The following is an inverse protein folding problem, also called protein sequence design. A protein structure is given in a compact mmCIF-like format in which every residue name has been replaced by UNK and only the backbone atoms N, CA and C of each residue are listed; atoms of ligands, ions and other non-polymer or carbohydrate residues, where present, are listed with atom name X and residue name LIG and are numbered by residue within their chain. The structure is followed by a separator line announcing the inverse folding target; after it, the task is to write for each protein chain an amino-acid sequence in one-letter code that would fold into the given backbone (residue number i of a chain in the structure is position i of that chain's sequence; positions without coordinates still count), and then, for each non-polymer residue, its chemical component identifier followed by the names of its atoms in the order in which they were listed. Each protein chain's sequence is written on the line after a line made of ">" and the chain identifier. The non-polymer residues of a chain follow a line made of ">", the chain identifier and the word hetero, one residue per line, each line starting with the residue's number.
data_IF_733352282769
#
_entry.id   IF_733352282769
#
_cell.length_a   1.000
_cell.length_b   1.000
_cell.length_c   1.000
_cell.angle_alpha   90.00
_cell.angle_beta   90.00
_cell.angle_gamma   90.00
#
_symmetry.space_group_name_H-M   'P 1'
#
loop_
_entity.id
_entity.type
_entity.pdbx_description
1 polymer ?
#
# COMPACT_ATOMS: atom_id res chain seq x y z
N UNK A 1 -5.18 -2.32 -28.91
CA UNK A 1 -4.27 -3.05 -28.52
C UNK A 1 -3.04 -3.47 -28.81
N UNK A 2 -2.38 -3.94 -27.98
CA UNK A 2 -0.81 -4.27 -27.89
C UNK A 2 -0.99 -5.63 -28.80
N UNK A 3 -0.80 -5.92 -29.79
CA UNK A 3 -0.46 -7.42 -29.95
C UNK A 3 0.92 -8.72 -29.96
N UNK A 4 1.83 -8.00 -29.74
CA UNK A 4 2.63 -8.88 -29.45
C UNK A 4 2.81 -9.68 -27.81
N UNK A 5 2.90 -11.10 -28.00
CA UNK A 5 3.06 -11.70 -26.98
C UNK A 5 4.06 -11.07 -25.55
N UNK A 6 5.23 -10.92 -25.93
CA UNK A 6 6.25 -10.47 -25.14
C UNK A 6 5.90 -9.12 -24.39
N UNK A 7 4.71 -8.58 -24.67
CA UNK A 7 4.54 -6.97 -23.82
C UNK A 7 3.47 -8.13 -22.58
N UNK A 8 2.72 -8.79 -23.00
CA UNK A 8 1.83 -9.47 -21.85
C UNK A 8 2.24 -10.43 -21.63
N UNK A 9 3.89 -10.97 -21.63
CA UNK A 9 4.50 -11.80 -20.57
C UNK A 9 4.84 -11.18 -19.60
N UNK A 10 5.94 -9.80 -20.18
CA UNK A 10 6.21 -8.60 -19.14
C UNK A 10 5.53 -8.30 -18.49
N UNK A 11 4.49 -7.99 -19.01
CA UNK A 11 3.88 -7.05 -18.18
C UNK A 11 3.12 -7.78 -16.46
N UNK A 12 2.54 -9.20 -17.34
CA UNK A 12 2.10 -10.40 -16.14
C UNK A 12 2.97 -10.80 -15.26
N UNK A 13 4.28 -10.94 -15.90
CA UNK A 13 5.72 -11.24 -14.77
C UNK A 13 5.64 -10.33 -13.92
N UNK A 14 5.47 -8.46 -14.33
CA UNK A 14 5.54 -7.27 -12.94
C UNK A 14 4.59 -7.66 -12.13
N UNK A 15 3.09 -7.46 -13.01
CA UNK A 15 1.71 -7.91 -12.35
C UNK A 15 1.74 -9.03 -11.22
N UNK A 16 2.24 -10.15 -11.31
CA UNK A 16 1.80 -11.51 -10.68
C UNK A 16 2.99 -11.10 -9.34
N UNK A 17 4.26 -10.52 -9.74
CA UNK A 17 5.55 -10.61 -8.74
C UNK A 17 5.29 -9.81 -7.87
N UNK A 18 4.03 -8.38 -8.18
CA UNK A 18 3.97 -7.26 -7.82
C UNK A 18 2.46 -7.96 -6.31
N UNK A 19 1.78 -8.78 -7.17
CA UNK A 19 0.48 -9.51 -6.35
C UNK A 19 0.96 -10.09 -5.36
N UNK A 20 1.77 -11.16 -5.73
CA UNK A 20 2.48 -12.17 -4.43
C UNK A 20 3.37 -11.33 -3.72
N UNK A 21 4.09 -10.09 -3.73
CA UNK A 21 4.38 -9.44 -2.87
C UNK A 21 3.67 -9.28 -1.57
N UNK A 22 2.39 -8.49 -1.87
CA UNK A 22 1.26 -7.80 -1.65
C UNK A 22 0.72 -9.18 -0.69
N UNK A 23 0.37 -10.14 -0.94
CA UNK A 23 0.00 -11.17 -0.89
C UNK A 23 0.63 -11.99 0.43
N UNK A 24 2.02 -11.97 0.33
CA UNK A 24 2.65 -12.40 1.24
C UNK A 24 2.94 -11.27 2.73
N UNK A 25 3.00 -10.13 2.22
CA UNK A 25 3.04 -9.34 3.47
C UNK A 25 1.87 -9.09 4.01
N UNK A 26 0.17 -9.17 4.14
CA UNK A 26 -1.19 -9.46 4.31
C UNK A 26 -1.04 -10.38 5.19
N UNK A 27 -0.26 -11.88 4.54
CA UNK A 27 -0.12 -13.41 5.22
C UNK A 27 0.53 -13.01 6.56
N UNK A 28 1.66 -12.29 6.47
CA UNK A 28 2.67 -11.46 7.66
C UNK A 28 1.91 -11.05 8.55
N UNK A 29 0.57 -10.40 8.69
CA UNK A 29 0.06 -9.09 8.97
C UNK A 29 -0.73 -10.32 10.32
N UNK A 30 -1.42 -10.88 9.22
CA UNK A 30 -2.57 -12.10 9.30
C UNK A 30 -2.03 -13.18 10.49
N UNK A 31 -0.62 -13.50 10.28
CA UNK A 31 -0.11 -14.92 11.23
C UNK A 31 0.46 -14.03 12.37
N UNK A 32 0.95 -12.77 12.46
CA UNK A 32 1.27 -12.58 13.77
C UNK A 32 -0.65 -11.75 14.78
N UNK A 33 -1.18 -11.71 14.05
CA UNK A 33 -2.78 -10.80 15.17
C UNK A 33 -3.03 -12.77 15.42
N UNK A 34 -3.18 -13.97 14.36
CA UNK A 34 -3.78 -15.00 14.77
C UNK A 34 -2.42 -15.67 15.87
N UNK A 35 -1.45 -15.62 16.06
CA UNK A 35 -0.62 -16.20 16.80
C UNK A 35 -1.12 -15.23 18.38
N UNK A 36 -0.61 -14.13 18.33
CA UNK A 36 -1.70 -13.11 19.72
C UNK A 36 -2.29 -13.58 19.95
N UNK A 37 -3.26 -13.59 19.08
CA UNK A 37 -4.81 -14.02 19.48
C UNK A 37 -4.83 -15.04 20.49
N UNK A 38 -3.90 -16.04 20.14
CA UNK A 38 -3.80 -17.90 20.72
C UNK A 38 -2.95 -17.64 22.22
N UNK A 39 -2.13 -16.58 22.34
CA UNK A 39 -1.99 -16.24 23.19
C UNK A 39 -2.57 -15.56 24.48
N UNK A 40 -2.56 -14.26 24.60
CA UNK A 40 -3.41 -13.39 25.08
C UNK A 40 -4.44 -12.40 23.94
N UNK A 41 -5.60 -12.00 24.61
CA UNK A 41 -6.66 -11.17 23.97
C UNK A 41 -6.21 -10.02 24.25
N UNK A 42 -5.58 -9.08 25.62
CA UNK A 42 -5.28 -8.13 25.46
C UNK A 42 -3.93 -7.87 24.73
N UNK A 43 -2.70 -8.93 24.26
CA UNK A 43 -1.90 -8.65 23.52
C UNK A 43 -1.89 -8.55 22.63
N UNK A 44 -3.09 -8.94 21.53
CA UNK A 44 -3.64 -8.99 20.46
C UNK A 44 -4.33 -8.03 19.91
N UNK A 45 -5.01 -7.42 20.91
CA UNK A 45 -6.10 -6.00 21.03
C UNK A 45 -4.37 -4.93 21.30
N UNK A 46 -3.40 -4.89 22.22
CA UNK A 46 -2.21 -3.71 22.31
C UNK A 46 -1.50 -3.84 20.87
N UNK A 47 -1.33 -4.96 20.74
CA UNK A 47 -0.51 -4.35 19.48
C UNK A 47 -1.50 -4.01 18.03
N UNK A 48 -2.68 -4.87 18.08
CA UNK A 48 -3.80 -4.19 16.64
C UNK A 48 -3.80 -2.46 17.06
N UNK A 49 -3.40 -2.10 17.95
CA UNK A 49 -3.09 -0.86 18.53
C UNK A 49 -2.03 0.00 17.82
N UNK A 50 -1.22 -0.87 18.31
CA UNK A 50 0.29 -0.13 17.90
C UNK A 50 0.31 -0.17 16.33
N UNK A 51 -0.59 -1.18 15.43
CA UNK A 51 -0.48 -1.73 14.06
C UNK A 51 -1.47 -0.57 13.12
N UNK A 52 -1.99 0.03 14.06
CA UNK A 52 -3.06 1.42 13.46
C UNK A 52 -1.65 2.75 13.13
N UNK A 53 -0.99 2.45 14.40
CA UNK A 53 0.22 3.70 14.05
C UNK A 53 1.28 3.22 13.26
N UNK A 54 1.64 2.13 13.32
CA UNK A 54 2.41 1.71 12.33
C UNK A 54 1.99 1.41 10.83
N UNK A 55 0.95 1.60 10.30
CA UNK A 55 0.18 1.83 9.40
C UNK A 55 0.28 3.15 8.80
N UNK A 56 -0.51 4.15 9.62
CA UNK A 56 0.49 5.68 9.13
C UNK A 56 1.33 5.67 8.58
N UNK A 57 2.70 5.16 9.41
CA UNK A 57 4.23 5.30 9.00
C UNK A 57 4.29 4.63 7.69
N UNK A 58 3.39 3.20 7.13
CA UNK A 58 3.64 2.41 6.02
C UNK A 58 2.62 3.24 4.62
N UNK A 59 2.28 3.98 5.33
CA UNK A 59 1.37 4.81 4.36
C UNK A 59 2.42 6.08 3.52
N UNK A 60 3.21 6.74 4.62
CA UNK A 60 3.69 7.87 4.71
C UNK A 60 4.97 6.93 3.69
N UNK A 61 5.76 6.04 4.09
CA UNK A 61 6.62 5.28 3.37
C UNK A 61 6.59 4.68 2.33
N UNK A 62 5.67 4.48 1.96
CA UNK A 62 4.78 4.25 0.36
C UNK A 62 4.76 5.29 -0.38
N UNK A 63 3.82 6.82 -0.08
CA UNK A 63 4.05 7.60 -0.87
C UNK A 63 5.41 8.12 -1.03
N UNK A 64 6.76 8.00 -0.34
CA UNK A 64 7.66 8.29 -0.38
C UNK A 64 8.29 7.68 -1.64
N UNK A 65 8.05 5.96 -1.32
CA UNK A 65 8.83 5.19 -2.39
C UNK A 65 8.00 5.05 -4.30
N UNK A 66 6.94 5.52 -3.92
CA UNK A 66 6.28 5.43 -5.37
C UNK A 66 6.45 6.70 -5.68
N UNK A 67 6.98 7.80 -5.12
CA UNK A 67 7.41 9.20 -6.04
C UNK A 67 8.89 8.89 -6.23
N UNK A 68 9.59 7.99 -6.07
CA UNK A 68 11.02 7.57 -7.11
C UNK A 68 10.63 6.54 -7.37
N UNK A 69 9.56 5.55 -7.73
CA UNK A 69 9.31 4.63 -8.87
C UNK A 69 8.81 5.95 -10.08
N UNK A 70 7.71 6.58 -10.02
CA UNK A 70 7.72 7.42 -10.74
C UNK A 70 8.87 8.24 -11.87
N UNK A 71 9.79 8.80 -10.66
CA UNK A 71 11.02 9.80 -11.39
C UNK A 71 12.30 8.56 -12.07
N UNK A 72 12.22 7.49 -11.52
CA UNK A 72 12.98 6.37 -11.63
C UNK A 72 12.40 5.40 -12.76
N UNK A 73 11.60 4.95 -13.30
CA UNK A 73 11.11 4.63 -14.40
C UNK A 73 11.15 5.59 -15.61
N UNK A 74 10.81 6.77 -15.60
CA UNK A 74 10.88 8.22 -16.98
C UNK A 74 12.32 8.08 -17.20
N UNK A 75 13.56 7.66 -16.14
CA UNK A 75 15.00 8.28 -16.14
C UNK A 75 15.26 6.84 -16.72
N UNK A 76 14.70 5.63 -16.51
CA UNK A 76 15.21 4.50 -16.61
C UNK A 76 14.66 4.33 -18.17
N UNK A 77 13.52 5.25 -18.80
CA UNK A 77 13.00 4.91 -20.25
C UNK A 77 14.12 5.79 -21.08
N UNK A 78 14.52 6.47 -20.49
CA UNK A 78 15.20 7.75 -21.32
C UNK A 78 16.72 7.23 -21.31
N UNK A 79 17.22 5.92 -20.41
CA UNK A 79 18.56 5.32 -20.13
C UNK A 79 19.63 5.85 -19.76
N UNK A 80 19.08 7.16 -18.92
CA UNK A 80 19.66 7.88 -18.08
C UNK A 80 19.86 7.73 -16.72
N UNK A 81 20.82 5.99 -16.37
CA UNK A 81 20.78 5.70 -14.73
C UNK A 81 21.39 7.13 -13.71
N UNK A 82 22.28 7.82 -14.38
CA UNK A 82 22.62 8.57 -13.07
C UNK A 82 21.99 9.49 -12.24
N UNK A 83 20.96 10.29 -12.39
CA UNK A 83 20.08 10.59 -11.46
C UNK A 83 19.47 9.67 -10.98
N UNK A 84 19.06 8.20 -10.98
CA UNK A 84 18.15 7.35 -10.41
C UNK A 84 18.95 7.54 -8.91
N UNK A 85 20.12 7.33 -8.50
CA UNK A 85 20.79 7.44 -7.30
C UNK A 85 20.58 8.35 -6.45
N UNK A 86 20.49 9.81 -6.85
CA UNK A 86 19.92 10.83 -5.99
C UNK A 86 18.65 10.77 -5.59
N UNK A 87 17.79 10.45 -6.80
CA UNK A 87 16.47 10.15 -6.37
C UNK A 87 16.28 9.03 -5.41
N UNK A 88 16.56 8.11 -5.19
CA UNK A 88 16.99 7.13 -4.04
C UNK A 88 17.41 7.89 -2.82
N UNK A 89 18.50 8.66 -3.06
CA UNK A 89 18.97 9.18 -1.77
C UNK A 89 18.24 10.28 -1.13
N UNK A 90 17.16 10.86 -1.96
CA UNK A 90 16.29 11.72 -1.54
C UNK A 90 15.09 11.54 -0.90
N UNK A 91 15.05 10.39 -1.64
CA UNK A 91 13.83 9.48 -1.02
C UNK A 91 13.92 8.74 0.29
N UNK A 92 15.29 8.00 0.73
CA UNK A 92 15.42 7.56 1.91
C UNK A 92 16.05 8.93 3.22
N UNK A 93 16.69 9.87 3.00
CA UNK A 93 16.27 10.84 3.66
C UNK A 93 15.07 11.39 3.96
N UNK A 94 14.04 11.72 3.17
CA UNK A 94 12.95 12.16 3.31
C UNK A 94 11.49 11.11 4.22
N UNK A 95 11.88 10.02 3.58
CA UNK A 95 11.76 8.66 4.19
C UNK A 95 11.96 8.52 5.75
N UNK A 96 12.96 8.35 5.78
CA UNK A 96 13.90 8.33 7.26
C UNK A 96 13.97 9.55 8.33
N UNK A 97 13.53 10.60 8.07
CA UNK A 97 13.03 11.65 8.40
C UNK A 97 11.92 11.34 9.36
N UNK A 98 10.70 11.35 8.39
CA UNK A 98 9.67 10.68 8.87
C UNK A 98 9.51 9.39 9.74
N UNK A 99 10.58 8.28 9.46
CA UNK A 99 10.40 7.22 10.24
C UNK A 99 11.11 7.80 11.84
N UNK A 100 12.30 8.65 11.89
CA UNK A 100 12.51 8.78 13.19
C UNK A 100 11.74 9.78 13.77
N UNK A 101 10.94 10.95 13.09
CA UNK A 101 9.58 11.41 13.62
C UNK A 101 9.03 10.52 14.63
N UNK A 102 8.35 9.62 13.80
CA UNK A 102 7.40 8.38 14.23
C UNK A 102 7.69 7.84 15.22
N UNK A 103 9.41 7.07 15.20
CA UNK A 103 10.03 6.97 16.39
C UNK A 103 10.27 7.50 17.24
N UNK A 104 10.36 8.77 17.46
CA UNK A 104 10.31 9.89 18.38
C UNK A 104 9.13 10.06 19.22
N UNK A 105 8.25 9.72 17.99
CA UNK A 105 6.26 10.01 18.72
C UNK A 105 6.02 9.11 19.74
N UNK A 106 6.57 7.65 19.30
CA UNK A 106 5.93 6.49 19.87
C UNK A 106 7.12 6.26 20.99
N UNK A 107 8.54 6.41 20.96
CA UNK A 107 9.23 6.31 22.30
C UNK A 107 8.89 7.36 23.46
N UNK A 108 8.62 8.92 22.92
CA UNK A 108 8.49 9.48 24.32
C UNK A 108 6.80 9.73 24.60
N UNK A 109 6.11 9.13 24.27
CA UNK A 109 4.47 9.22 24.66
C UNK A 109 3.71 8.13 24.54
N UNK A 110 4.43 6.69 24.48
CA UNK A 110 3.86 5.68 23.73
C UNK A 110 2.43 5.63 24.59
N UNK A 111 2.15 5.65 25.82
CA UNK A 111 0.98 5.50 27.02
C UNK A 111 0.43 6.58 26.43
N UNK A 112 0.23 7.40 25.96
CA UNK A 112 -0.57 8.83 25.75
C UNK A 112 -0.86 8.72 24.05
N UNK A 113 -0.54 7.82 23.31
CA UNK A 113 -0.73 7.58 22.06
C UNK A 113 -1.36 6.79 22.10
N UNK A 114 -0.92 5.62 22.50
CA UNK A 114 -2.27 4.52 22.76
C UNK A 114 -3.67 4.45 23.88
N UNK A 115 -3.45 5.27 24.50
CA UNK A 115 -4.27 6.32 25.32
C UNK A 115 -5.62 6.96 24.87
N UNK A 116 -5.25 7.77 23.10
CA UNK A 116 -6.39 8.19 22.24
C UNK A 116 -7.01 7.10 21.79
N UNK A 117 -6.79 5.94 21.43
CA UNK A 117 -6.98 4.61 20.88
C UNK A 117 -8.00 4.03 21.74
N UNK A 118 -7.40 3.40 23.23
CA UNK A 118 -8.50 2.84 23.82
C UNK A 118 -8.07 3.04 25.23
N UNK A 119 -9.27 3.05 26.18
CA UNK A 119 -9.15 3.72 27.49
C UNK A 119 -8.67 1.79 28.78
N UNK A 120 -8.33 0.88 27.80
CA UNK A 120 -8.51 -0.31 28.58
C UNK A 120 -6.69 -0.34 29.03
N UNK A 121 -6.36 -0.16 30.45
CA UNK A 121 -5.14 -0.28 31.03
C UNK A 121 -3.95 -1.18 30.18
N UNK A 122 -4.76 -2.58 30.59
CA UNK A 122 -3.64 -3.81 30.18
C UNK A 122 -3.43 -3.93 28.75
N UNK A 123 -4.37 -3.65 27.94
CA UNK A 123 -4.19 -3.16 26.83
C UNK A 123 -3.32 -2.12 26.22
N UNK A 124 -3.26 -1.26 26.67
CA UNK A 124 -2.13 -0.22 26.33
C UNK A 124 -0.55 -0.43 27.06
N UNK A 125 -0.86 -0.98 28.40
CA UNK A 125 0.34 -1.82 28.65
C UNK A 125 1.11 -2.78 27.67
N UNK A 126 0.28 -3.87 27.08
CA UNK A 126 0.60 -4.68 26.27
C UNK A 126 1.53 -4.00 24.56
N UNK A 127 0.66 -3.01 25.02
CA UNK A 127 0.70 -1.90 23.24
C UNK A 127 2.01 -1.20 23.29
N UNK A 128 2.44 -0.62 24.55
CA UNK A 128 3.89 0.03 25.19
C UNK A 128 4.91 -1.08 25.20
N UNK A 129 4.50 -2.31 25.86
CA UNK A 129 5.37 -3.26 26.23
C UNK A 129 6.13 -3.56 24.11
N UNK A 130 5.29 -3.53 23.26
CA UNK A 130 5.22 -4.16 21.73
C UNK A 130 5.96 -2.49 21.37
N UNK A 131 5.74 -1.76 21.60
CA UNK A 131 6.60 -0.41 20.84
C UNK A 131 7.78 -0.01 21.25
N UNK A 132 8.03 -0.36 22.43
CA UNK A 132 9.52 -0.30 23.16
C UNK A 132 10.81 -1.12 22.05
N UNK A 133 10.34 -1.79 21.60
CA UNK A 133 11.18 -2.86 20.22
C UNK A 133 10.71 -2.48 19.16
N UNK A 134 9.50 -2.71 18.74
CA UNK A 134 8.85 -2.69 16.90
C UNK A 134 9.65 -1.31 16.66
N UNK A 135 9.53 -0.06 18.03
CA UNK A 135 9.89 1.11 17.03
C UNK A 135 11.52 1.18 16.18
N UNK A 136 12.14 0.56 16.51
CA UNK A 136 13.37 0.18 15.66
C UNK A 136 13.36 -0.18 14.36
N UNK A 137 12.01 -0.94 14.08
CA UNK A 137 11.92 -1.40 13.23
C UNK A 137 11.55 -0.47 11.83
N UNK A 138 10.84 0.32 12.38
CA UNK A 138 10.27 1.68 11.31
C UNK A 138 11.81 2.23 10.74
N UNK A 139 12.65 2.22 10.97
CA UNK A 139 14.14 3.20 10.16
C UNK A 139 14.52 1.66 9.06
N UNK A 140 14.58 0.58 9.31
CA UNK A 140 14.86 -1.05 8.85
C UNK A 140 13.79 -0.79 7.94
N UNK A 141 12.99 -0.69 8.20
CA UNK A 141 11.40 -0.53 7.37
C UNK A 141 11.78 0.39 5.84
N UNK A 142 11.67 1.38 6.22
CA UNK A 142 11.65 2.77 5.50
C UNK A 142 12.55 2.38 4.52
N UNK A 143 13.92 1.89 5.05
CA UNK A 143 14.91 1.61 4.38
C UNK A 143 15.00 0.73 3.06
N UNK A 144 14.34 -0.36 3.67
CA UNK A 144 14.18 -1.77 3.09
C UNK A 144 13.24 -1.16 1.62
N UNK A 145 11.76 -0.58 2.24
CA UNK A 145 10.37 -0.44 1.16
C UNK A 145 11.56 0.49 -0.19
N UNK A 146 12.21 1.51 0.83
CA UNK A 146 12.36 2.49 -0.66
C UNK A 146 13.26 2.01 -1.17
N UNK A 147 14.33 1.73 -1.00
CA UNK A 147 15.05 0.30 -2.14
C UNK A 147 14.88 -0.38 -2.66
N UNK A 148 13.51 -1.16 -2.35
CA UNK A 148 12.98 -2.42 -3.02
C UNK A 148 11.89 -1.67 -4.08
N UNK A 149 11.55 -0.42 -3.90
CA UNK A 149 10.61 0.41 -4.73
C UNK A 149 11.27 0.94 -5.57
N UNK A 150 12.53 1.51 -4.99
CA UNK A 150 13.47 1.86 -6.34
C UNK A 150 13.80 0.76 -7.29
N UNK A 151 13.98 -0.37 -7.21
CA UNK A 151 14.57 -1.34 -7.86
C UNK A 151 13.28 -2.09 -8.72
N UNK A 152 12.07 -1.58 -8.68
CA UNK A 152 11.13 -1.56 -8.84
C UNK A 152 10.79 -1.00 -9.99
N UNK A 153 11.37 0.20 -9.50
CA UNK A 153 11.31 1.19 -10.95
C UNK A 153 11.82 1.33 -12.29
N UNK A 154 12.94 0.28 -11.81
CA UNK A 154 13.79 -0.37 -13.18
C UNK A 154 13.62 -1.76 -13.36
N UNK A 155 12.16 -2.46 -13.18
CA UNK A 155 11.92 -3.74 -13.80
C UNK A 155 12.40 -4.70 -12.81
N UNK A 156 13.12 -4.46 -11.85
CA UNK A 156 13.21 -5.64 -10.46
C UNK A 156 12.37 -5.68 -9.79
N UNK A 157 11.52 -6.18 -9.98
CA UNK A 157 10.38 -7.06 -8.84
C UNK A 157 10.94 -8.54 -8.65
N UNK A 158 11.50 -8.78 -9.16
CA UNK A 158 11.38 -10.83 -8.47
C UNK A 158 12.41 -10.62 -6.81
N UNK A 159 12.87 -9.35 -6.41
CA UNK A 159 13.77 -9.54 -5.29
C UNK A 159 12.57 -9.18 -3.95
N UNK A 160 11.29 -8.25 -4.43
CA UNK A 160 10.49 -7.85 -3.83
C UNK A 160 9.60 -9.38 -3.01
N UNK A 161 9.28 -10.42 -3.56
CA UNK A 161 8.30 -11.01 -3.29
C UNK A 161 9.39 -12.41 -2.48
N UNK A 162 11.31 -12.59 -2.95
CA UNK A 162 11.99 -13.50 -2.37
C UNK A 162 11.52 -12.94 -0.59
N UNK A 163 12.27 -11.40 -0.51
CA UNK A 163 12.28 -10.90 0.73
C UNK A 163 10.59 -11.27 1.09
N UNK A 164 9.84 -10.96 0.97
CA UNK A 164 8.17 -10.69 1.60
C UNK A 164 8.07 -12.37 1.89
N UNK A 165 8.83 -13.35 1.52
CA UNK A 165 8.79 -14.79 1.71
C UNK A 165 9.76 -15.15 2.55
N UNK A 166 10.73 -14.19 2.29
CA UNK A 166 11.49 -15.01 3.81
C UNK A 166 11.05 -14.19 4.83
N UNK A 167 10.83 -13.27 4.89
CA UNK A 167 10.07 -12.71 6.31
C UNK A 167 8.96 -13.60 6.51
N UNK A 168 8.06 -14.26 5.91
CA UNK A 168 7.21 -14.59 6.59
C UNK A 168 7.35 -15.77 7.29
N UNK A 169 8.79 -16.71 6.31
CA UNK A 169 9.14 -17.79 6.96
C UNK A 169 9.69 -17.60 8.22
N UNK A 170 10.71 -16.48 8.44
CA UNK A 170 11.33 -16.29 9.63
C UNK A 170 10.66 -15.74 11.10
N UNK A 171 9.97 -14.33 10.22
CA UNK A 171 8.28 -13.83 11.47
C UNK A 171 7.86 -15.08 11.91
N UNK A 172 7.29 -16.30 11.24
CA UNK A 172 6.25 -17.27 11.72
C UNK A 172 7.25 -17.98 12.82
N UNK A 173 8.56 -18.33 12.24
CA UNK A 173 9.46 -19.05 12.81
C UNK A 173 9.85 -18.81 14.27
N UNK A 174 9.77 -16.94 14.13
CA UNK A 174 10.61 -16.54 15.71
C UNK A 174 9.40 -16.33 16.08
N UNK A 175 8.43 -16.34 15.81
CA UNK A 175 7.42 -15.93 16.78
C UNK A 175 6.50 -17.11 17.53
N UNK A 176 6.55 -18.37 17.24
CA UNK A 176 6.30 -19.60 17.32
C UNK A 176 7.40 -19.64 18.68
N UNK A 177 8.23 -19.50 18.46
CA UNK A 177 9.68 -19.76 19.60
C UNK A 177 9.39 -18.78 20.52
N UNK A 178 9.47 -17.33 19.70
CA UNK A 178 9.74 -16.44 21.44
C UNK A 178 8.11 -15.81 22.13
N UNK A 179 6.99 -16.29 21.37
CA UNK A 179 5.47 -15.96 22.04
C UNK A 179 5.17 -16.54 22.78
N UNK A 180 5.57 -17.96 22.80
CA UNK A 180 4.92 -19.04 23.42
C UNK A 180 6.26 -20.21 24.09
N UNK A 181 7.90 -19.77 23.66
CA UNK A 181 9.01 -20.07 24.40
C UNK A 181 8.91 -21.83 24.45
N UNK A 182 9.05 -21.83 22.91
CA UNK A 182 8.75 -23.52 22.40
C UNK A 182 10.54 -23.79 22.06
N UNK A 183 10.53 -25.01 22.29
CA UNK A 183 12.54 -25.72 22.55
C UNK A 183 12.99 -24.82 23.00
N UNK A 184 12.68 -24.54 24.74
CA UNK A 184 13.80 -23.91 25.55
C UNK A 184 14.15 -22.58 25.55
N UNK A 185 13.29 -21.79 24.07
CA UNK A 185 13.43 -20.28 24.16
C UNK A 185 12.62 -19.67 25.69
N UNK A 186 12.75 -18.93 26.52
CA UNK A 186 11.58 -17.88 27.08
C UNK A 186 10.38 -17.32 26.50
N UNK A 187 9.43 -17.67 26.92
CA UNK A 187 8.21 -17.18 26.91
C UNK A 187 7.90 -15.74 26.57
N UNK A 188 8.35 -15.12 25.54
CA UNK A 188 8.09 -12.99 25.73
C UNK A 188 7.09 -12.70 25.39
N UNK A 189 6.45 -13.60 24.78
CA UNK A 189 4.56 -13.23 24.62
C UNK A 189 4.92 -11.96 23.29
N UNK A 190 4.31 -10.29 24.33
CA UNK A 190 4.39 -9.08 22.83
C UNK A 190 5.95 -8.97 22.39
N UNK A 191 6.70 -9.54 23.35
CA UNK A 191 8.18 -8.84 23.51
C UNK A 191 8.86 -9.92 22.14
N UNK A 192 7.64 -11.30 22.76
CA UNK A 192 8.74 -11.79 21.52
C UNK A 192 7.85 -11.59 19.97
N UNK A 193 7.36 -11.09 19.86
CA UNK A 193 6.27 -10.60 18.75
C UNK A 193 7.14 -9.54 18.09
N UNK A 194 7.79 -8.68 18.59
CA UNK A 194 8.21 -7.32 18.58
C UNK A 194 9.83 -7.67 17.78
N UNK A 195 10.10 -8.45 18.65
CA UNK A 195 11.76 -8.99 18.55
C UNK A 195 11.73 -9.90 16.95
N UNK A 196 10.16 -11.06 17.31
CA UNK A 196 10.72 -11.39 15.67
C UNK A 196 10.36 -10.61 14.46
N UNK A 197 9.17 -9.54 14.67
CA UNK A 197 9.20 -8.35 13.20
C UNK A 197 10.64 -8.08 13.53
N UNK A 198 11.33 -7.39 14.51
CA UNK A 198 12.23 -6.91 14.45
C UNK A 198 13.56 -7.51 13.48
N UNK A 199 13.65 -8.93 13.80
CA UNK A 199 14.68 -9.56 13.24
C UNK A 199 14.47 -9.84 11.39
N UNK A 200 12.95 -10.09 11.49
CA UNK A 200 12.36 -10.39 10.17
C UNK A 200 12.85 -9.15 9.66
N UNK A 201 12.86 -7.67 9.62
CA UNK A 201 13.21 -6.70 9.05
C UNK A 201 14.69 -6.45 9.06
N UNK A 202 15.55 -6.52 10.25
CA UNK A 202 16.49 -6.63 9.50
C UNK A 202 17.55 -7.23 8.47
N UNK A 203 16.63 -9.12 8.42
CA UNK A 203 16.92 -9.84 7.17
C UNK A 203 16.84 -9.33 6.36
N UNK A 204 15.68 -9.14 6.50
CA UNK A 204 15.01 -8.03 4.92
C UNK A 204 16.02 -7.00 4.01
N UNK A 205 16.28 -6.44 4.90
CA UNK A 205 17.24 -5.54 4.63
C UNK A 205 18.52 -6.14 4.33
N UNK A 206 19.55 -7.12 5.38
CA UNK A 206 20.30 -7.25 4.72
C UNK A 206 20.65 -8.11 3.39
N UNK A 207 19.31 -8.81 3.08
CA UNK A 207 18.80 -9.35 1.67
C UNK A 207 18.91 -8.38 0.72
N UNK A 208 18.78 -7.16 0.62
CA UNK A 208 18.92 -5.94 -0.09
C UNK A 208 19.64 -5.47 -0.20
N UNK A 209 20.75 -5.54 1.01
CA UNK A 209 21.90 -5.30 0.85
C UNK A 209 23.05 -5.69 0.08
N UNK A 210 22.75 -7.14 0.72
CA UNK A 210 23.60 -8.09 -0.71
C UNK A 210 23.20 -8.39 -1.87
N UNK A 211 22.41 -8.10 -2.08
CA UNK A 211 21.61 -8.12 -3.63
C UNK A 211 22.29 -6.84 -4.50
N UNK A 212 21.98 -5.51 -3.96
CA UNK A 212 22.41 -4.24 -4.43
C UNK A 212 24.33 -4.32 -4.54
N UNK A 213 24.77 -5.05 -3.26
CA UNK A 213 26.36 -5.01 -3.49
C UNK A 213 27.10 -6.10 -4.20
N UNK A 214 26.15 -7.49 -4.88
CA UNK A 214 26.76 -8.25 -5.19
C UNK A 214 26.11 -8.53 -6.90
N UNK A 215 25.04 -8.60 -7.13
CA UNK A 215 23.92 -8.80 -7.78
C UNK A 215 23.70 -7.95 -8.38
N UNK A 216 23.63 -6.70 -8.35
CA UNK A 216 22.55 -5.23 -8.99
C UNK A 216 24.19 -5.28 -9.43
N UNK A 217 23.85 -4.62 -11.39
CA UNK A 217 24.84 -4.37 -12.18
C UNK A 217 24.83 -2.78 -12.63
N UNK A 218 23.26 -2.63 -12.42
CA UNK A 218 22.55 -1.76 -13.64
C UNK A 218 22.94 0.00 -12.99
N UNK A 219 22.01 0.14 -12.02
CA UNK A 219 22.19 1.36 -11.07
C UNK A 219 23.36 1.38 -10.73
N UNK A 220 24.26 0.43 -10.51
CA UNK A 220 25.81 0.48 -9.18
C UNK A 220 25.67 1.72 -8.33
N UNK A 221 24.89 1.10 -7.41
CA UNK A 221 24.33 1.68 -6.57
C UNK A 221 25.58 1.72 -5.07
N UNK A 222 26.51 2.55 -4.65
CA UNK A 222 27.22 3.08 -3.84
C UNK A 222 26.50 3.63 -2.83
N UNK A 223 27.06 3.30 -1.22
CA UNK A 223 26.47 4.51 -0.18
C UNK A 223 26.73 5.98 -0.26
N UNK A 224 27.84 5.54 -0.83
CA UNK A 224 28.97 7.38 -1.29
C UNK A 224 27.80 8.28 -2.36
N UNK A 225 26.97 7.58 -3.28
CA UNK A 225 26.16 8.15 -4.09
C UNK A 225 25.09 8.41 -3.72
N UNK A 226 24.56 7.80 -2.77
CA UNK A 226 22.81 7.70 -2.12
C UNK A 226 23.23 9.12 -0.43
N UNK A 227 24.33 9.29 -0.33
CA UNK A 227 25.12 9.92 1.12
C UNK A 227 25.42 11.54 -0.04
N UNK A 228 25.90 11.78 -1.29
CA UNK A 228 26.18 12.83 -1.81
C UNK A 228 25.41 12.84 -2.76
N UNK A 229 24.31 14.00 -2.36
CA UNK A 229 23.04 14.20 -3.31
C UNK A 229 22.91 15.55 -3.44
N UNK A 230 23.03 16.28 -4.86
CA UNK A 230 22.80 16.98 -6.01
C UNK A 230 21.65 17.73 -5.26
N UNK A 231 21.40 19.10 -4.07
CA UNK A 231 20.36 18.89 -3.73
C UNK A 231 18.82 19.70 -4.99
N UNK A 232 19.22 19.83 -6.40
CA UNK A 232 18.38 19.80 -7.16
C UNK A 232 17.39 18.54 -7.57
N UNK A 233 18.13 17.39 -7.35
CA UNK A 233 17.38 16.21 -7.57
C UNK A 233 16.30 16.21 -6.18
N UNK A 234 16.23 16.94 -4.73
CA UNK A 234 15.63 17.20 -3.61
C UNK A 234 14.47 17.35 -4.40
N UNK A 235 14.49 18.69 -4.85
CA UNK A 235 13.42 19.46 -5.24
C UNK A 235 12.76 18.86 -6.13
N UNK A 236 13.36 18.39 -7.42
CA UNK A 236 12.04 17.28 -8.51
C UNK A 236 11.80 16.07 -7.83
N UNK A 237 12.87 15.62 -7.12
CA UNK A 237 11.56 14.37 -6.26
C UNK A 237 10.67 14.70 -5.40
N UNK A 238 11.23 16.00 -4.50
CA UNK A 238 9.39 16.91 -3.31
C UNK A 238 8.31 17.24 -4.56
N UNK A 239 8.56 17.51 -6.06
CA UNK A 239 7.59 18.29 -6.02
C UNK A 239 6.42 17.02 -6.86
N UNK A 240 7.66 15.88 -7.26
CA UNK A 240 6.52 14.83 -7.33
C UNK A 240 6.12 13.56 -6.69
N UNK A 241 6.52 13.66 -5.36
CA UNK A 241 6.08 12.88 -4.27
C UNK A 241 5.87 13.09 -3.34
N UNK A 242 5.44 14.70 -3.00
CA UNK A 242 4.86 15.40 -2.64
C UNK A 242 3.32 15.20 -2.66
N UNK A 243 2.92 15.34 -3.22
CA UNK A 243 1.14 15.00 -4.25
C UNK A 243 1.02 13.54 -3.60
N UNK A 244 1.89 12.72 -3.88
CA UNK A 244 1.57 11.38 -3.65
C UNK A 244 1.53 10.80 -2.32
N UNK A 245 2.56 11.49 -1.53
CA UNK A 245 2.44 11.24 -0.01
C UNK A 245 1.04 11.84 0.91
N UNK A 246 0.82 13.21 0.00
CA UNK A 246 -0.53 13.35 0.69
C UNK A 246 -1.80 12.69 0.32
N UNK A 247 -1.58 11.70 -0.82
CA UNK A 247 -2.87 11.40 -1.31
C UNK A 247 -2.39 10.22 -0.33
N UNK A 248 -0.97 9.60 -0.07
CA UNK A 248 -1.37 8.01 0.56
C UNK A 248 -1.68 7.94 2.37
N UNK A 249 -1.51 9.72 2.59
CA UNK A 249 -1.74 9.85 4.11
C UNK A 249 -3.33 10.26 4.29
N UNK A 250 -3.94 11.34 3.74
CA UNK A 250 -5.33 10.88 3.12
C UNK A 250 -5.83 9.82 3.23
N UNK A 251 -6.11 9.21 2.48
CA UNK A 251 -6.37 7.78 2.08
C UNK A 251 -6.18 7.20 3.58
N UNK A 252 -5.63 6.86 3.98
CA UNK A 252 -5.37 6.17 5.85
C UNK A 252 -5.58 7.14 6.47
N UNK A 253 -5.86 8.18 6.80
CA UNK A 253 -6.82 8.97 7.41
C UNK A 253 -8.32 9.01 7.36
N UNK A 254 -8.61 8.60 5.94
CA UNK A 254 -9.97 8.20 5.13
C UNK A 254 -10.58 6.73 5.79
N UNK A 255 -9.54 5.91 5.89
CA UNK A 255 -9.96 4.57 6.01
C UNK A 255 -10.02 4.49 7.81
N UNK A 256 -9.22 5.67 8.56
CA UNK A 256 -9.95 5.43 10.00
C UNK A 256 -11.06 6.23 10.21
N UNK A 257 -11.45 6.89 9.56
CA UNK A 257 -12.83 7.99 10.09
C UNK A 257 -14.05 6.96 9.20
N UNK A 258 -13.71 6.31 8.30
CA UNK A 258 -14.64 5.62 7.32
C UNK A 258 -15.46 3.79 8.47
N UNK A 259 -13.83 3.55 8.93
CA UNK A 259 -13.95 2.38 10.11
C UNK A 259 -14.95 3.33 11.70
N UNK A 260 -14.76 4.77 11.96
CA UNK A 260 -15.41 5.25 12.82
C UNK A 260 -16.76 5.23 12.95
N UNK A 261 -17.05 5.49 11.57
CA UNK A 261 -18.55 5.83 11.13
C UNK A 261 -19.40 4.23 11.45
N UNK A 262 -18.78 3.47 10.53
CA UNK A 262 -19.25 2.17 10.50
C UNK A 262 -18.88 1.20 12.27
N UNK A 263 -17.92 1.90 13.07
CA UNK A 263 -18.05 1.12 14.37
C UNK A 263 -19.02 1.97 15.05
N UNK A 264 -19.73 2.54 14.60
CA UNK A 264 -21.06 3.25 15.78
C UNK A 264 -22.47 2.78 15.20
N UNK A 265 -22.21 2.23 14.26
CA UNK A 265 -23.44 1.79 13.42
C UNK A 265 -23.53 0.52 14.45
N UNK A 266 -22.82 -0.50 15.64
CA UNK A 266 -22.75 -1.70 15.75
C UNK A 266 -21.64 -2.62 16.16
N UNK A 267 -21.63 -3.56 16.69
CA UNK A 267 -20.42 -4.65 16.92
C UNK A 267 -20.29 -5.51 15.77
N UNK A 268 -21.54 -5.80 15.13
CA UNK A 268 -22.26 -6.66 14.48
C UNK A 268 -21.86 -5.93 12.91
N UNK A 269 -21.89 -4.70 12.69
CA UNK A 269 -21.10 -4.00 11.37
C UNK A 269 -19.83 -3.92 11.08
N UNK A 270 -19.12 -4.05 12.48
CA UNK A 270 -17.76 -3.50 12.82
C UNK A 270 -17.25 -5.21 12.10
N UNK A 271 -17.73 -5.99 12.81
CA UNK A 271 -17.23 -7.55 12.78
C UNK A 271 -17.47 -7.75 10.93
N UNK A 272 -18.45 -7.81 10.47
CA UNK A 272 -19.05 -7.33 8.87
C UNK A 272 -17.96 -6.59 8.43
N UNK A 273 -17.59 -5.56 8.19
CA UNK A 273 -16.82 -4.95 7.69
C UNK A 273 -15.18 -5.32 7.83
N UNK A 274 -14.72 -6.22 9.06
CA UNK A 274 -13.65 -6.72 9.13
C UNK A 274 -12.97 -7.44 8.05
N UNK A 275 -14.20 -8.43 7.79
CA UNK A 275 -14.63 -9.99 7.09
C UNK A 275 -14.31 -9.08 5.98
N UNK A 276 -14.98 -8.19 5.13
CA UNK A 276 -15.60 -7.71 3.87
C UNK A 276 -14.08 -7.03 3.43
N UNK A 277 -13.53 -6.83 4.17
CA UNK A 277 -12.50 -5.25 3.93
C UNK A 277 -11.14 -6.65 3.75
N UNK A 278 -11.01 -7.75 4.50
CA UNK A 278 -10.08 -8.72 4.73
C UNK A 278 -10.54 -9.53 3.57
N UNK A 279 -10.94 -10.29 3.24
CA UNK A 279 -11.47 -10.57 1.91
C UNK A 279 -10.79 -9.87 0.67
N UNK A 280 -11.47 -8.48 0.54
CA UNK A 280 -10.76 -7.53 -0.57
C UNK A 280 -9.51 -7.60 -0.53
N UNK A 281 -8.80 -7.55 0.32
CA UNK A 281 -7.65 -7.30 0.57
C UNK A 281 -6.36 -8.77 -0.64
N UNK A 282 -6.77 -9.46 0.01
CA UNK A 282 -6.41 -10.97 -0.54
C UNK A 282 -7.23 -11.14 -1.98
N UNK A 283 -7.96 -10.00 -2.23
CA UNK A 283 -8.83 -11.25 -3.57
C UNK A 283 -8.33 -9.69 -4.86
N UNK A 284 -8.24 -8.80 -4.22
CA UNK A 284 -7.58 -7.57 -5.34
C UNK A 284 -6.08 -7.67 -5.52
N UNK A 285 -5.40 -8.52 -4.67
CA UNK A 285 -3.86 -8.20 -4.94
C UNK A 285 -3.12 -8.29 -6.26
N UNK A 286 -4.16 -9.19 -7.12
CA UNK A 286 -3.65 -8.71 -8.57
C UNK A 286 -3.97 -7.37 -9.23
N UNK A 287 -5.26 -6.97 -8.97
CA UNK A 287 -5.86 -5.66 -9.51
C UNK A 287 -4.36 -4.24 -9.09
N UNK A 288 -4.29 -4.78 -7.78
CA UNK A 288 -2.98 -3.59 -7.38
C UNK A 288 -1.58 -3.75 -7.66
N UNK A 289 -1.46 -5.58 -7.74
CA UNK A 289 0.17 -5.39 -9.09
C UNK A 289 -0.23 -4.88 -10.06
N UNK A 290 -1.20 -5.07 -11.32
CA UNK A 290 -1.36 -4.68 -12.11
C UNK A 290 -1.37 -3.19 -12.32
N UNK A 291 -2.28 -2.44 -11.22
CA UNK A 291 -1.97 -1.38 -11.40
C UNK A 291 -0.67 -0.64 -11.35
N UNK A 292 0.65 -1.13 -10.11
CA UNK A 292 1.82 -0.64 -9.92
C UNK A 292 2.55 -1.34 -11.30
N UNK A 293 2.94 -2.00 -11.98
CA UNK A 293 2.82 -2.76 -13.14
C UNK A 293 2.98 -1.88 -14.58
N UNK A 294 2.08 -0.90 -14.49
CA UNK A 294 1.44 -0.07 -15.69
C UNK A 294 1.97 0.96 -15.42
N UNK A 295 2.26 1.53 -13.90
CA UNK A 295 3.01 2.61 -13.34
C UNK A 295 4.59 2.48 -14.19
N UNK A 296 4.92 1.08 -13.81
CA UNK A 296 6.32 1.24 -14.54
C UNK A 296 6.69 0.93 -16.30
N UNK A 297 5.33 0.84 -17.15
CA UNK A 297 5.94 0.84 -17.91
C UNK A 297 5.17 1.66 -18.81
N UNK A 298 4.21 2.64 -18.44
CA UNK A 298 4.15 3.99 -18.75
C UNK A 298 5.32 4.76 -18.67
N UNK A 299 5.51 5.15 -17.42
CA UNK A 299 6.71 5.56 -16.78
C UNK A 299 8.03 5.76 -17.91
N UNK A 300 8.27 4.28 -18.19
CA UNK A 300 9.23 4.05 -18.88
C UNK A 300 8.90 4.53 -20.58
N UNK A 301 7.72 4.31 -20.94
CA UNK A 301 7.34 4.28 -21.93
C UNK A 301 7.74 5.65 -22.60
N UNK A 302 6.97 7.26 -21.56
CA UNK A 302 7.32 8.29 -21.34
C UNK A 302 8.44 9.15 -21.46
N UNK A 303 9.31 8.26 -21.07
CA UNK A 303 10.70 8.25 -20.72
C UNK A 303 11.62 7.93 -21.68
N UNK A 304 11.13 7.29 -22.32
CA UNK A 304 11.37 6.37 -24.09
C UNK A 304 11.16 7.65 -24.67
N UNK A 305 10.27 8.48 -24.88
CA UNK A 305 10.07 9.53 -25.74
C UNK A 305 9.26 8.62 -26.60
N UNK A 306 8.37 7.29 -26.51
CA UNK A 306 7.61 6.65 -27.76
C UNK A 306 5.92 7.06 -27.06
N UNK A 307 6.04 8.34 -27.76
CA UNK A 307 4.15 8.67 -27.15
C UNK A 307 3.66 7.91 -28.63
N UNK A 308 4.28 7.83 -29.12
CA UNK A 308 3.23 6.96 -30.91
C UNK A 308 2.71 5.84 -30.08
N UNK A 309 3.83 5.11 -29.66
CA UNK A 309 3.42 3.67 -28.95
C UNK A 309 2.07 3.63 -27.56
N UNK A 310 1.94 5.35 -27.07
CA UNK A 310 1.91 5.18 -25.43
C UNK A 310 0.08 5.28 -25.44
N UNK A 311 -0.41 5.67 -26.66
CA UNK A 311 -1.85 5.49 -26.99
C UNK A 311 -2.80 3.85 -27.30
N UNK A 312 -1.72 3.28 -27.50
CA UNK A 312 -2.52 1.61 -28.06
C UNK A 312 -1.92 0.74 -26.47
N UNK A 313 -1.09 1.31 -25.90
CA UNK A 313 -0.52 1.13 -24.34
C UNK A 313 -1.87 1.62 -23.46
N UNK A 314 -1.99 2.41 -23.58
CA UNK A 314 -3.42 2.80 -22.64
C UNK A 314 -4.12 1.70 -22.97
N UNK A 315 -5.01 2.20 -24.25
CA UNK A 315 -6.04 1.17 -24.46
C UNK A 315 -6.03 -0.40 -23.91
N UNK A 316 -5.07 -0.77 -24.20
CA UNK A 316 -4.34 -1.95 -23.71
C UNK A 316 -4.82 -2.49 -22.38
N UNK A 317 -4.36 -1.57 -21.49
CA UNK A 317 -4.17 -1.44 -20.18
C UNK A 317 -5.70 -1.48 -19.70
N UNK A 318 -6.38 -0.50 -20.48
CA UNK A 318 -7.94 -0.35 -19.81
C UNK A 318 -8.66 -1.48 -19.74
N UNK A 319 -8.76 -2.26 -20.99
CA UNK A 319 -9.21 -3.32 -21.24
C UNK A 319 -8.64 -4.32 -20.21
N UNK A 320 -7.50 -4.27 -19.88
CA UNK A 320 -7.18 -5.32 -19.04
C UNK A 320 -7.51 -5.47 -17.61
N UNK A 321 -7.44 -3.84 -17.21
CA UNK A 321 -7.88 -3.52 -15.92
C UNK A 321 -9.77 -4.08 -15.78
N UNK A 322 -10.18 -3.33 -16.85
CA UNK A 322 -11.60 -4.02 -16.27
C UNK A 322 -12.21 -5.29 -16.47
N UNK A 323 -11.72 -6.66 -17.91
CA UNK A 323 -11.25 -7.69 -17.37
C UNK A 323 -10.58 -8.09 -15.89
N UNK A 324 -9.92 -7.80 -15.39
CA UNK A 324 -9.19 -7.96 -14.14
C UNK A 324 -10.14 -7.61 -13.36
N UNK A 325 -10.87 -6.43 -13.34
CA UNK A 325 -12.18 -6.00 -12.70
C UNK A 325 -13.17 -6.66 -12.29
N UNK A 326 -13.69 -7.63 -13.35
CA UNK A 326 -14.92 -8.01 -13.67
C UNK A 326 -14.48 -9.40 -13.02
N UNK A 327 -13.75 -10.23 -13.26
CA UNK A 327 -13.18 -11.06 -13.16
C UNK A 327 -13.00 -11.18 -11.36
N UNK A 328 -12.33 -10.57 -10.95
CA UNK A 328 -11.87 -10.28 -9.74
C UNK A 328 -13.64 -9.98 -8.38
N UNK A 329 -14.05 -8.91 -8.93
CA UNK A 329 -15.58 -9.17 -8.59
C UNK A 329 -16.59 -10.34 -8.50
N UNK A 330 -16.61 -10.97 -9.67
CA UNK A 330 -17.23 -12.37 -9.64
C UNK A 330 -16.49 -13.57 -8.74
N UNK A 331 -14.93 -13.35 -8.66
CA UNK A 331 -14.26 -14.07 -8.15
C UNK A 331 -15.02 -14.04 -6.13
N UNK A 332 -15.00 -12.32 -6.26
CA UNK A 332 -15.33 -12.24 -4.34
C UNK A 332 -17.00 -12.78 -4.40
N UNK A 333 -17.69 -11.92 -5.30
CA UNK A 333 -19.20 -12.55 -5.20
C UNK A 333 -19.44 -14.29 -5.19
N UNK A 334 -18.95 -15.00 -6.03
CA UNK A 334 -19.32 -16.58 -6.00
C UNK A 334 -18.20 -16.95 -4.45
N UNK A 335 -17.41 -16.65 -4.29
CA UNK A 335 -16.50 -17.06 -2.64
C UNK A 335 -17.26 -16.45 -1.79
N UNK A 336 -17.74 -15.41 -1.81
CA UNK A 336 -18.65 -14.37 -0.13
C UNK A 336 -19.09 -16.59 1.03
N UNK A 337 -19.85 -16.67 0.32
CA UNK A 337 -21.00 -18.00 0.72
C UNK A 337 -19.44 -18.72 1.68
N UNK A 338 -18.58 -19.73 0.64
CA UNK A 338 -17.66 -20.21 1.10
C UNK A 338 -16.71 -19.55 2.28
N UNK A 339 -15.95 -18.61 1.89
CA UNK A 339 -14.98 -17.71 2.87
C UNK A 339 -15.98 -17.37 4.15
N UNK A 340 -17.28 -16.93 4.33
CA UNK A 340 -17.82 -16.71 5.85
C UNK A 340 -18.23 -18.08 6.40
N UNK A 341 -18.26 -19.33 5.64
CA UNK A 341 -18.18 -20.47 6.62
C UNK A 341 -16.90 -20.64 6.98
N UNK A 342 -15.91 -20.51 6.17
CA UNK A 342 -14.69 -20.36 7.62
C UNK A 342 -14.72 -19.76 9.03
N UNK A 343 -15.55 -18.42 8.69
CA UNK A 343 -15.19 -17.28 10.16
C UNK A 343 -16.90 -17.75 11.07
N UNK A 344 -17.70 -19.02 10.04
CA UNK A 344 -19.14 -19.29 10.45
C UNK A 344 -19.36 -19.77 11.71
N UNK A 345 -18.06 -20.16 12.48
CA UNK A 345 -18.47 -20.80 14.14
C UNK A 345 -18.59 -19.28 15.36
N UNK A 346 -18.22 -18.18 15.17
CA UNK A 346 -18.24 -17.39 15.52
C UNK A 346 -18.63 -15.89 15.34
N UNK A 347 -19.90 -15.85 14.23
CA UNK A 347 -20.34 -15.01 14.07
C UNK A 347 -21.95 -14.96 14.32
N UNK A 348 -22.22 -13.94 14.74
CA UNK A 348 -24.12 -14.17 14.83
C UNK A 348 -24.86 -13.86 13.50
N UNK A 349 -26.06 -14.02 13.48
CA UNK A 349 -26.66 -14.27 12.80
C UNK A 349 -26.57 -12.87 11.79
N UNK A 350 -27.05 -11.54 12.89
CA UNK A 350 -27.13 -10.64 11.91
C UNK A 350 -25.51 -9.75 11.36
N UNK A 351 -24.99 -10.42 11.66
CA UNK A 351 -23.26 -10.11 11.35
C UNK A 351 -23.00 -10.79 9.98
N UNK A 352 -23.01 -12.53 10.06
CA UNK A 352 -23.41 -13.17 9.05
C UNK A 352 -23.78 -12.90 7.61
N UNK A 353 -25.30 -12.29 7.97
CA UNK A 353 -25.82 -11.60 6.76
C UNK A 353 -25.33 -10.36 6.37
N UNK A 354 -25.07 -9.52 7.21
CA UNK A 354 -24.28 -8.18 7.25
C UNK A 354 -23.02 -8.20 6.25
N UNK A 355 -21.93 -9.14 6.51
CA UNK A 355 -21.02 -9.88 5.69
C UNK A 355 -21.57 -10.27 4.25
N UNK A 356 -22.66 -10.82 4.37
CA UNK A 356 -22.71 -11.10 3.02
C UNK A 356 -22.91 -9.91 2.14
N UNK A 357 -23.90 -9.63 2.68
CA UNK A 357 -24.53 -7.94 1.80
C UNK A 357 -23.20 -7.24 1.52
N UNK A 358 -22.49 -7.13 2.65
CA UNK A 358 -21.04 -6.15 2.48
C UNK A 358 -20.37 -6.33 1.47
N UNK A 359 -19.81 -8.00 1.39
CA UNK A 359 -19.16 -8.39 0.16
C UNK A 359 -19.75 -8.15 -0.96
N UNK A 360 -21.05 -8.32 -0.91
CA UNK A 360 -21.75 -8.10 -2.51
C UNK A 360 -21.72 -7.00 -3.17
N UNK A 361 -21.43 -5.87 -2.19
CA UNK A 361 -21.24 -4.47 -2.18
C UNK A 361 -19.39 -4.33 -2.61
N UNK A 362 -19.06 -4.71 -2.24
CA UNK A 362 -17.44 -4.74 -2.53
C UNK A 362 -16.95 -5.61 -4.09
N UNK A 363 -17.77 -6.78 -4.27
CA UNK A 363 -17.93 -7.28 -5.25
C UNK A 363 -18.15 -6.47 -6.92
N UNK A 364 -19.61 -5.72 -6.30
CA UNK A 364 -19.93 -4.80 -7.34
C UNK A 364 -18.89 -3.58 -7.78
N UNK A 365 -18.14 -2.90 -6.18
CA UNK A 365 -17.39 -1.45 -6.24
C UNK A 365 -15.73 -1.98 -7.18
N UNK A 366 -15.89 -3.31 -6.59
CA UNK A 366 -14.72 -3.98 -7.22
C UNK A 366 -13.90 -3.45 -8.65
N UNK A 367 -15.00 -3.78 -9.68
CA UNK A 367 -14.92 -3.84 -11.02
C UNK A 367 -14.30 -2.01 -11.32
N UNK A 368 -15.11 -0.79 -10.31
CA UNK A 368 -14.76 0.23 -10.63
C UNK A 368 -13.20 0.53 -10.05
N UNK A 369 -13.17 -0.11 -9.04
CA UNK A 369 -12.27 -0.02 -8.25
C UNK A 369 -10.43 -0.60 -9.01
N UNK A 370 -11.07 -1.47 -9.58
CA UNK A 370 -9.76 -2.06 -10.48
C UNK A 370 -9.57 -1.30 -11.76
N UNK A 371 -10.48 -0.64 -12.14
CA UNK A 371 -10.49 0.24 -13.33
C UNK A 371 -10.16 1.53 -12.87
N UNK A 372 -10.18 2.20 -12.27
CA UNK A 372 -10.24 3.84 -11.54
C UNK A 372 -8.73 3.57 -10.74
N UNK A 373 -8.57 3.18 -10.09
CA UNK A 373 -7.60 2.98 -9.13
C UNK A 373 -6.34 2.54 -9.87
N UNK A 374 -6.49 1.28 -11.15
CA UNK A 374 -5.51 0.98 -12.00
C UNK A 374 -5.26 2.48 -12.90
N UNK A 375 -6.11 2.88 -13.12
CA UNK A 375 -6.13 4.41 -14.65
C UNK A 375 -5.06 4.97 -13.45
N UNK A 376 -5.77 5.12 -12.16
CA UNK A 376 -5.37 6.96 -11.48
C UNK A 376 -3.77 6.33 -10.90
N UNK A 377 -3.64 5.70 -10.21
CA UNK A 377 -2.38 5.12 -9.76
C UNK A 377 -1.47 4.32 -10.60
N UNK A 378 -1.43 3.42 -11.41
CA UNK A 378 -1.15 3.06 -12.85
C UNK A 378 -0.62 3.67 -13.72
N UNK A 379 -1.83 4.46 -14.53
CA UNK A 379 -1.52 5.25 -15.63
C UNK A 379 -0.70 6.84 -15.64
N UNK A 380 -1.93 7.61 -15.05
CA UNK A 380 -2.11 8.79 -14.36
C UNK A 380 -0.93 8.97 -13.83
N UNK A 381 -0.73 8.88 -12.71
CA UNK A 381 0.51 8.60 -11.74
C UNK A 381 1.98 8.50 -12.60
N UNK A 382 2.00 7.26 -12.70
CA UNK A 382 3.12 6.82 -13.81
C UNK A 382 3.34 7.85 -14.61
N UNK A 383 2.28 8.71 -15.39
CA UNK A 383 2.90 9.37 -16.50
C UNK A 383 3.37 10.51 -15.84
N UNK A 384 3.41 10.96 -14.85
CA UNK A 384 4.02 12.21 -13.54
C UNK A 384 2.81 13.08 -13.13
N UNK A 385 1.49 12.93 -13.52
CA UNK A 385 0.06 14.11 -12.96
C UNK A 385 -0.06 13.30 -11.50
N UNK A 386 0.71 13.72 -10.57
CA UNK A 386 0.54 13.12 -9.11
C UNK A 386 -0.20 13.58 -8.29
N UNK A 387 -0.22 15.03 -8.90
CA UNK A 387 -1.13 16.30 -8.57
C UNK A 387 -2.78 16.41 -8.93
N UNK A 388 -2.85 15.50 -9.72
CA UNK A 388 -4.36 15.23 -10.16
C UNK A 388 -4.71 13.89 -9.61
N UNK A 389 -3.84 12.98 -9.40
CA UNK A 389 -4.43 11.76 -8.24
C UNK A 389 -5.22 12.39 -6.88
N UNK A 390 -4.03 13.53 -6.05
CA UNK A 390 -3.67 13.83 -5.24
C UNK A 390 -4.84 14.65 -4.58
N UNK A 391 -5.46 15.61 -5.38
CA UNK A 391 -6.67 16.75 -5.20
C UNK A 391 -8.04 16.12 -5.76
N UNK A 392 -8.65 14.67 -6.65
CA UNK A 392 -9.20 14.22 -7.14
C UNK A 392 -9.94 13.40 -5.96
N UNK A 393 -8.96 12.78 -5.56
CA UNK A 393 -9.03 11.67 -4.04
C UNK A 393 -9.24 12.78 -2.68
N UNK A 394 -8.59 13.94 -2.52
CA UNK A 394 -9.15 14.79 -1.80
C UNK A 394 -10.48 14.94 -1.57
N UNK A 395 -10.88 15.98 -3.02
CA UNK A 395 -12.29 16.16 -2.73
C UNK A 395 -13.43 15.09 -2.47
N UNK A 396 -12.80 13.95 -3.49
CA UNK A 396 -13.88 12.76 -3.84
C UNK A 396 -13.84 11.91 -1.79
N UNK A 397 -12.88 12.16 -1.38
CA UNK A 397 -13.11 11.34 0.53
C UNK A 397 -13.45 12.40 1.16
N UNK A 398 -12.97 13.71 0.99
CA UNK A 398 -13.56 14.51 2.19
C UNK A 398 -14.76 15.33 1.88
N UNK A 399 -15.20 15.94 0.74
CA UNK A 399 -16.05 16.39 0.57
C UNK A 399 -17.45 16.21 0.06
N UNK A 400 -17.58 14.68 -0.40
CA UNK A 400 -18.61 13.76 -0.68
C UNK A 400 -18.73 12.46 0.05
N UNK A 401 -17.63 11.55 -0.03
CA UNK A 401 -18.03 10.35 0.93
C UNK A 401 -18.20 10.47 2.50
N UNK A 402 -16.87 10.94 2.70
CA UNK A 402 -17.32 10.82 4.22
C UNK A 402 -18.08 12.33 5.08
N UNK A 403 -18.65 13.22 4.62
CA UNK A 403 -20.27 14.20 4.94
C UNK A 403 -21.05 13.27 4.75
N UNK A 404 -21.08 12.66 3.14
CA UNK A 404 -22.65 12.09 3.09
C UNK A 404 -23.15 10.30 3.28
N UNK A 405 -21.52 9.73 3.63
CA UNK A 405 -21.76 8.65 4.87
C UNK A 405 -21.94 9.20 6.51
N UNK A 406 -21.44 10.09 6.60
CA UNK A 406 -22.08 10.31 8.40
C UNK A 406 -22.74 10.90 8.38
N UNK A 407 -23.61 12.05 7.09
CA UNK A 407 -25.38 12.24 7.30
C UNK A 407 -26.00 11.07 7.27
N UNK A 408 -25.79 10.10 6.51
CA UNK A 408 -26.29 8.52 6.27
C UNK A 408 -26.21 7.66 7.49
N UNK A 409 -25.29 7.96 8.32
CA UNK A 409 -25.64 6.65 9.48
C UNK A 409 -26.04 7.33 10.75
N UNK A 410 -25.88 9.03 10.74
CA UNK A 410 -26.26 9.52 12.02
C UNK A 410 -27.33 10.65 12.12
N UNK A 411 -27.56 11.15 10.71
CA UNK A 411 -29.23 12.09 10.56
C UNK A 411 -30.29 10.93 9.99
N UNK A 412 -29.89 10.49 8.84
CA UNK A 412 -30.72 9.67 8.27
C UNK A 412 -30.95 8.24 9.08
N UNK A 413 -30.10 7.70 9.49
CA UNK A 413 -30.54 6.38 10.15
C UNK A 413 -30.78 5.63 9.28
N UNK A 414 -29.83 5.32 8.34
CA UNK A 414 -29.77 4.23 6.89
C UNK A 414 -29.63 2.97 7.58
N UNK A 415 -29.96 2.26 6.85
CA UNK A 415 -29.18 0.73 7.06
C UNK A 415 -27.73 0.39 6.81
N UNK A 416 -26.93 0.20 7.53
CA UNK A 416 -25.55 -0.14 7.30
C UNK A 416 -25.35 -0.60 6.14
N UNK A 417 -25.75 -0.94 5.29
CA UNK A 417 -25.75 -1.86 3.98
C UNK A 417 -25.33 -0.52 2.79
N UNK A 418 -26.73 0.59 3.61
CA UNK A 418 -26.46 1.66 2.48
C UNK A 418 -25.32 2.36 3.02
N UNK A 419 -24.96 2.34 4.03
CA UNK A 419 -24.27 3.73 4.36
C UNK A 419 -22.75 2.74 4.24
N UNK A 420 -22.51 1.51 3.93
CA UNK A 420 -21.54 0.96 3.65
C UNK A 420 -21.38 1.03 1.86
N UNK A 421 -22.25 1.12 1.37
CA UNK A 421 -22.26 1.52 0.11
C UNK A 421 -21.91 2.66 -0.04
N UNK A 422 -22.15 3.79 0.22
CA UNK A 422 -21.79 5.16 0.35
C UNK A 422 -20.27 5.15 0.45
N UNK A 423 -19.96 4.64 1.81
CA UNK A 423 -18.67 4.24 1.79
C UNK A 423 -17.47 4.03 0.70
N UNK A 424 -18.23 3.21 -0.38
CA UNK A 424 -17.63 2.84 -1.50
C UNK A 424 -18.34 3.07 -2.80
N UNK A 425 -18.73 4.20 -2.81
CA UNK A 425 -19.51 4.45 -4.09
C UNK A 425 -18.43 5.45 -5.03
N UNK A 426 -17.20 5.78 -4.12
CA UNK A 426 -16.00 6.53 -5.14
C UNK A 426 -15.53 5.74 -6.09
N UNK A 427 -15.87 4.58 -5.94
CA UNK A 427 -15.00 3.78 -6.70
C UNK A 427 -15.38 3.42 -7.74
N UNK A 428 -17.34 3.95 -7.98
CA UNK A 428 -18.08 3.72 -8.98
C UNK A 428 -17.73 4.99 -10.01
N UNK A 429 -18.09 6.30 -8.99
CA UNK A 429 -18.04 6.88 -9.74
C UNK A 429 -16.93 7.96 -10.44
N UNK A 430 -15.76 7.86 -9.39
CA UNK A 430 -14.25 8.47 -10.10
C UNK A 430 -13.74 7.86 -10.87
N UNK A 431 -14.25 7.05 -11.86
CA UNK A 431 -14.42 6.07 -13.13
C UNK A 431 -14.33 7.14 -14.25
N UNK A 432 -15.61 8.10 -13.71
CA UNK A 432 -15.92 9.83 -14.88
C UNK A 432 -15.02 10.48 -15.18
N UNK A 433 -14.44 11.10 -14.11
CA UNK A 433 -13.33 12.51 -13.90
C UNK A 433 -11.77 11.81 -14.20
N UNK A 434 -11.81 10.06 -13.99
CA UNK A 434 -9.94 9.26 -14.42
C UNK A 434 -10.41 9.76 -15.95
N UNK A 435 -11.51 8.34 -16.07
CA UNK A 435 -11.28 8.70 -17.69
C UNK A 435 -11.74 9.45 -18.70
N UNK A 436 -12.17 10.51 -17.93
CA UNK A 436 -11.84 11.81 -18.86
C UNK A 436 -10.53 12.47 -18.42
N UNK A 437 -9.84 12.74 -18.00
CA UNK A 437 -8.19 12.88 -17.53
C UNK A 437 -7.60 12.06 -18.06
N UNK A 438 -7.62 10.90 -18.42
CA UNK A 438 -6.75 9.72 -19.57
C UNK A 438 -7.14 10.56 -20.40
N UNK A 439 -8.05 10.09 -21.25
CA UNK A 439 -8.09 10.62 -22.39
C UNK A 439 -8.00 12.13 -22.78
N UNK A 440 -7.93 13.27 -22.26
CA UNK A 440 -7.66 14.10 -22.41
C UNK A 440 -5.89 14.32 -22.82
N UNK A 441 -4.99 13.49 -22.46
CA UNK A 441 -3.85 13.57 -22.73
C UNK A 441 -3.11 14.54 -21.62
N UNK A 442 -3.61 15.00 -20.86
CA UNK A 442 -2.68 16.46 -19.86
C UNK A 442 -1.95 15.83 -18.74
N UNK A 443 -2.51 14.16 -18.77
CA UNK A 443 -1.30 13.76 -18.02
C UNK A 443 -0.08 13.00 -17.80
N UNK A 444 0.46 13.23 -19.23
CA UNK A 444 1.63 12.46 -20.11
C UNK A 444 2.16 13.66 -19.48
N UNK A 445 3.02 13.87 -18.85
CA UNK A 445 3.64 14.93 -18.08
C UNK A 445 5.73 14.40 -17.80
N UNK A 446 6.23 14.74 -18.48
CA UNK A 446 7.89 14.06 -18.61
C UNK A 446 8.44 15.08 -17.72
N UNK A 447 8.65 14.26 -16.10
CA UNK A 447 9.00 15.15 -15.09
C UNK A 447 10.75 14.80 -14.59
N UNK A 448 11.03 14.59 -15.85
CA UNK A 448 12.86 14.25 -16.36
C UNK A 448 13.84 15.14 -16.74
N UNK A 449 15.11 15.75 -16.13
CA UNK A 449 15.75 17.26 -16.73
C UNK A 449 15.68 16.60 -18.14
N UNK A 450 16.14 18.00 -18.40
CA UNK A 450 16.49 17.87 -20.03
C UNK A 450 15.63 18.30 -21.26
N UNK A 451 14.21 17.71 -21.15
CA UNK A 451 13.31 18.51 -21.74
C UNK A 451 12.08 19.24 -21.37
N UNK A 452 12.69 19.63 -20.20
CA UNK A 452 11.62 21.01 -19.63
C UNK A 452 12.10 22.34 -20.25
N UNK A 453 13.28 22.29 -20.71
CA UNK A 453 13.59 23.38 -21.54
C UNK A 453 13.19 23.39 -22.84
N UNK A 454 12.67 22.09 -23.56
CA UNK A 454 12.55 22.15 -24.94
C UNK A 454 10.81 22.21 -25.16
N UNK A 455 9.99 21.88 -23.81
CA UNK A 455 8.96 22.15 -23.85
C UNK A 455 8.27 23.51 -23.81
N UNK A 456 9.48 24.09 -23.41
CA UNK A 456 9.10 25.90 -22.83
C UNK A 456 9.26 27.00 -23.52
N UNK A 457 9.70 26.34 -25.26
CA UNK A 457 9.12 27.25 -26.11
C UNK A 457 8.56 26.98 -26.94
N UNK A 458 7.64 28.25 -27.09
CA UNK A 458 6.53 28.17 -27.90
C UNK A 458 6.08 27.68 -29.13
#
# INVERSE_FOLDING_TARGET
>A
MIREKQFYKTFFVLALSLALQNLLIYSVNMMDTVMLGRYSQNAMSGVSLCNQVQFMLQMLVEGAGEGAVVLGAQYWGKNKLEPIPHIIGAALRFGGGMAVLMILIVRLAPGQLLGILSNEPLVIAEGVRYFQIISFSYIVFTVTHILVASLRSVGIVKLGYIISFSTLCINISLNYLLIYGNFGFPELGVRGAAIATLVSRCVELLIVLYYLKFRERQLRLTLKKLVFIDTSYIRDYMRVSLPVLLNQAQWGAAQMVQTGILGHLGGDVTAANAIAVQSYQVLSVVAYGASSAAGIVVGKTIGAGKQSELKKLVHTLEVLFSVIGVFTGLTIFLLRGPILKVFGGSLTESAYLLSMQFMAVIAVTTVGTSYQVACDNGIIRGGGDTAFSAKMNLISMWLIIVPLSALAAFRWNLAPVVVFFLLKWDQLYKIIPVSIRLHSWKWVRVVTRGDREECAQP
#
